data_IF_118113894864
#
_entry.id   IF_118113894864
#
_cell.length_a   1.000
_cell.length_b   1.000
_cell.length_c   1.000
_cell.angle_alpha   90.00
_cell.angle_beta   90.00
_cell.angle_gamma   90.00
#
_symmetry.space_group_name_H-M   'P 1'
#
loop_
_entity.id
_entity.type
_entity.pdbx_description
1 polymer ?
#
# COMPACT_ATOMS: atom_id res chain seq x y z
N UNK A 1 -11.44 -43.16 -29.56
CA UNK A 1 -11.26 -42.37 -28.79
C UNK A 1 -9.75 -41.83 -28.42
N UNK A 2 -8.56 -42.72 -28.97
CA UNK A 2 -7.23 -41.62 -29.11
C UNK A 2 -7.33 -40.41 -29.08
N UNK A 3 -7.99 -40.10 -30.41
CA UNK A 3 -7.12 -38.78 -31.40
C UNK A 3 -7.77 -37.66 -30.58
N UNK A 4 -9.13 -38.07 -30.19
CA UNK A 4 -9.68 -37.10 -29.09
C UNK A 4 -8.97 -36.21 -28.23
N UNK A 5 -8.18 -37.29 -27.34
CA UNK A 5 -7.01 -36.98 -26.71
C UNK A 5 -5.99 -36.68 -26.93
N UNK A 6 -5.60 -36.52 -27.72
CA UNK A 6 -4.27 -36.35 -28.32
C UNK A 6 -5.23 -34.82 -28.86
N UNK A 7 -6.02 -34.24 -29.27
CA UNK A 7 -6.07 -33.27 -29.64
C UNK A 7 -6.60 -32.56 -28.64
N UNK A 8 -7.25 -32.78 -27.57
CA UNK A 8 -7.43 -31.82 -26.37
C UNK A 8 -6.41 -31.72 -25.52
N UNK A 9 -5.35 -32.88 -25.35
CA UNK A 9 -4.06 -31.94 -24.92
C UNK A 9 -3.38 -31.11 -25.53
N UNK A 10 -3.00 -31.17 -27.34
CA UNK A 10 -2.35 -30.56 -27.73
C UNK A 10 -2.27 -28.71 -27.38
N UNK A 11 -4.31 -28.91 -27.31
CA UNK A 11 -5.14 -27.50 -27.35
C UNK A 11 -4.73 -27.12 -25.72
N UNK A 12 -4.88 -27.96 -24.83
CA UNK A 12 -4.42 -27.35 -23.38
C UNK A 12 -2.75 -27.28 -23.36
N UNK A 13 -1.87 -28.01 -24.45
CA UNK A 13 -0.40 -27.46 -24.04
C UNK A 13 -0.09 -25.95 -24.58
N UNK A 14 -1.36 -25.88 -25.82
CA UNK A 14 -0.76 -24.07 -26.73
C UNK A 14 -1.51 -22.93 -25.71
N UNK A 15 -2.69 -23.79 -25.14
CA UNK A 15 -3.29 -22.59 -24.37
C UNK A 15 -2.47 -22.20 -22.99
N UNK A 16 -1.47 -23.14 -22.32
CA UNK A 16 -0.89 -22.98 -20.97
C UNK A 16 0.37 -22.10 -21.68
N UNK A 17 0.90 -22.95 -22.63
CA UNK A 17 1.81 -21.76 -23.44
C UNK A 17 1.47 -20.53 -23.55
N UNK A 18 0.55 -20.10 -24.25
CA UNK A 18 0.16 -18.35 -24.36
C UNK A 18 -0.08 -18.24 -23.44
N UNK A 19 -0.33 -18.60 -22.28
CA UNK A 19 -0.57 -18.19 -20.90
C UNK A 19 0.35 -17.31 -20.27
N UNK A 20 1.68 -18.04 -19.95
CA UNK A 20 2.82 -18.07 -19.67
C UNK A 20 3.64 -16.81 -20.61
N UNK A 21 3.69 -17.43 -21.71
CA UNK A 21 4.19 -16.12 -22.74
C UNK A 21 3.41 -14.66 -22.60
N UNK A 22 2.10 -14.79 -22.04
CA UNK A 22 1.33 -12.86 -21.70
C UNK A 22 1.82 -12.74 -20.36
N UNK A 23 2.00 -13.87 -19.76
CA UNK A 23 2.54 -13.38 -18.20
C UNK A 23 3.93 -12.82 -17.73
N UNK A 24 4.93 -13.25 -18.69
CA UNK A 24 6.12 -12.75 -19.28
C UNK A 24 6.72 -11.69 -19.58
N UNK A 25 5.37 -11.53 -20.61
CA UNK A 25 5.66 -9.87 -21.19
C UNK A 25 5.05 -8.77 -20.45
N UNK A 26 4.14 -9.51 -19.83
CA UNK A 26 3.70 -8.72 -18.76
C UNK A 26 4.47 -8.15 -17.14
N UNK A 27 5.44 -9.14 -16.90
CA UNK A 27 6.52 -8.86 -16.20
C UNK A 27 7.16 -8.01 -16.84
N UNK A 28 7.75 -8.19 -17.69
CA UNK A 28 9.06 -7.40 -18.49
C UNK A 28 8.54 -5.85 -18.78
N UNK A 29 6.82 -5.69 -18.79
CA UNK A 29 6.18 -4.62 -18.88
C UNK A 29 6.33 -3.77 -17.88
N UNK A 30 5.91 -4.27 -16.62
CA UNK A 30 5.83 -4.03 -14.55
C UNK A 30 7.30 -3.89 -14.84
N UNK A 31 8.45 -4.56 -15.25
CA UNK A 31 9.96 -4.27 -15.10
C UNK A 31 10.09 -2.76 -15.05
N UNK A 32 10.19 -2.78 -16.67
CA UNK A 32 10.12 -1.38 -17.71
C UNK A 32 9.21 0.21 -16.33
N UNK A 33 8.04 -0.10 -16.37
CA UNK A 33 7.11 1.01 -15.54
C UNK A 33 7.70 0.91 -14.17
N UNK A 34 8.39 -0.10 -13.73
CA UNK A 34 9.12 0.11 -12.44
C UNK A 34 10.09 0.86 -12.34
N UNK A 35 11.09 0.82 -13.36
CA UNK A 35 12.36 1.32 -13.46
C UNK A 35 12.01 2.87 -13.89
N UNK A 36 11.05 2.66 -14.60
CA UNK A 36 10.74 4.28 -15.05
C UNK A 36 10.00 5.55 -14.21
N UNK A 37 9.83 4.49 -12.63
CA UNK A 37 9.12 5.27 -11.44
C UNK A 37 7.26 5.56 -11.99
N UNK A 38 7.30 4.98 -12.95
CA UNK A 38 5.32 4.87 -12.83
C UNK A 38 4.55 4.22 -12.12
N UNK A 39 5.53 3.09 -11.74
CA UNK A 39 5.05 2.21 -10.65
C UNK A 39 4.53 2.64 -9.17
N UNK A 40 4.27 3.60 -8.99
CA UNK A 40 3.94 4.12 -7.10
C UNK A 40 3.48 3.89 -6.23
N UNK A 41 2.52 2.48 -6.83
CA UNK A 41 1.94 1.96 -6.03
C UNK A 41 0.19 2.74 -5.69
N UNK A 42 -0.46 2.51 -4.52
CA UNK A 42 -1.80 2.77 -4.31
C UNK A 42 -1.06 4.11 -3.57
N UNK A 43 -2.18 5.43 -4.23
CA UNK A 43 -1.71 6.69 -3.54
C UNK A 43 -1.87 6.52 -2.07
N UNK A 44 -1.18 7.64 -1.15
CA UNK A 44 -1.06 7.58 0.01
C UNK A 44 -2.04 8.69 0.37
N UNK A 45 -3.10 7.96 1.44
CA UNK A 45 -4.20 8.75 1.79
C UNK A 45 -3.72 10.18 2.80
N UNK A 46 -2.52 9.83 2.99
CA UNK A 46 -1.73 11.01 4.22
C UNK A 46 -1.77 11.99 3.74
N UNK A 47 -2.33 13.52 3.48
CA UNK A 47 -2.54 14.46 3.30
C UNK A 47 -1.65 15.80 4.21
N UNK A 48 -0.84 16.84 3.83
CA UNK A 48 -0.37 17.41 4.38
C UNK A 48 -1.01 18.62 5.45
N UNK A 49 -2.40 18.08 4.91
CA UNK A 49 -3.44 18.91 5.86
C UNK A 49 -3.89 18.22 7.04
N UNK A 50 -3.65 17.01 6.71
CA UNK A 50 -4.13 15.68 7.36
C UNK A 50 -2.67 15.16 8.51
N UNK A 51 -2.02 15.92 8.18
CA UNK A 51 -0.42 15.48 8.87
C UNK A 51 -0.71 17.00 10.32
N UNK A 52 -1.05 18.28 9.34
CA UNK A 52 -1.01 19.24 10.62
C UNK A 52 -2.07 19.40 11.09
N UNK A 53 -3.13 18.45 10.83
CA UNK A 53 -4.61 18.14 12.01
C UNK A 53 -4.04 17.59 12.98
N UNK A 54 -3.14 16.43 12.85
CA UNK A 54 -2.89 15.29 13.94
C UNK A 54 -2.07 16.16 14.70
N UNK A 55 -0.77 17.13 14.07
CA UNK A 55 0.22 17.76 14.86
C UNK A 55 -0.72 18.36 15.63
N UNK A 56 -1.54 18.89 15.01
CA UNK A 56 -2.45 20.65 16.21
C UNK A 56 -3.07 19.49 17.34
N UNK A 57 -3.92 18.28 17.14
CA UNK A 57 -5.10 17.91 17.65
C UNK A 57 -4.13 16.89 18.71
N UNK A 58 -3.04 16.73 18.62
CA UNK A 58 -2.13 15.89 19.71
C UNK A 58 -1.31 16.98 20.48
N UNK A 59 -0.14 18.00 19.59
CA UNK A 59 0.21 18.76 20.44
C UNK A 59 -0.37 19.62 21.34
N UNK A 60 -1.30 20.61 20.96
CA UNK A 60 -2.23 21.88 20.82
C UNK A 60 -2.90 21.38 22.15
N UNK A 61 -4.05 20.42 21.79
CA UNK A 61 -4.94 19.99 22.30
C UNK A 61 -5.10 18.90 23.11
N UNK A 62 -4.04 17.85 23.27
CA UNK A 62 -3.75 17.03 24.23
C UNK A 62 -4.71 15.46 24.01
N UNK A 63 -5.21 15.65 22.89
CA UNK A 63 -6.43 14.47 22.47
C UNK A 63 -5.53 13.24 22.12
N UNK A 64 -6.22 12.29 23.10
CA UNK A 64 -6.12 10.25 22.35
C UNK A 64 -6.21 10.49 20.87
N UNK A 65 -5.49 9.30 20.88
CA UNK A 65 -5.26 8.87 19.06
C UNK A 65 -7.07 8.84 18.67
N UNK A 66 -7.84 7.83 19.54
CA UNK A 66 -8.79 7.48 19.37
C UNK A 66 -9.97 8.46 19.32
N UNK A 67 -9.76 9.86 20.25
CA UNK A 67 -10.78 11.24 19.47
C UNK A 67 -10.15 11.61 18.31
N UNK A 68 -8.60 12.10 18.48
CA UNK A 68 -8.31 12.22 16.84
C UNK A 68 -8.77 11.37 15.88
N UNK A 69 -9.05 10.20 15.40
CA UNK A 69 -9.07 9.22 14.39
C UNK A 69 -10.74 9.62 14.53
N UNK A 70 -11.86 9.95 15.34
CA UNK A 70 -13.14 10.13 15.46
C UNK A 70 -13.23 11.45 14.43
N UNK A 71 -12.76 12.75 14.83
CA UNK A 71 -12.59 13.59 14.35
C UNK A 71 -11.90 14.04 12.77
N UNK A 72 -11.33 12.72 12.30
CA UNK A 72 -10.39 13.39 11.44
C UNK A 72 -11.17 12.34 10.48
N UNK A 73 -12.05 11.55 10.66
CA UNK A 73 -12.98 10.49 10.16
C UNK A 73 -12.21 9.84 9.74
N UNK A 74 -10.80 9.32 9.83
CA UNK A 74 -9.43 8.28 9.37
C UNK A 74 -9.51 7.31 10.44
N UNK A 75 -9.27 6.36 10.31
CA UNK A 75 -8.88 5.15 10.75
C UNK A 75 -7.41 5.42 11.84
N UNK A 76 -7.33 4.55 13.30
CA UNK A 76 -6.71 4.52 13.99
C UNK A 76 -5.01 4.55 13.46
N UNK A 77 -5.09 3.26 12.61
CA UNK A 77 -4.28 2.85 11.72
C UNK A 77 -3.05 4.28 11.29
N UNK A 78 -4.17 4.90 10.36
CA UNK A 78 -3.59 5.77 9.28
C UNK A 78 -3.36 7.35 10.31
N UNK A 79 -4.02 7.18 11.75
CA UNK A 79 -3.52 8.23 12.50
C UNK A 79 -2.16 7.75 13.47
N UNK A 80 -1.72 6.74 13.24
CA UNK A 80 -0.23 6.01 14.19
C UNK A 80 0.47 5.81 13.36
N UNK A 81 0.00 5.78 12.05
CA UNK A 81 1.02 5.95 10.50
C UNK A 81 1.44 7.53 10.34
N UNK A 82 0.59 8.45 10.74
CA UNK A 82 1.38 10.09 10.54
C UNK A 82 2.10 10.28 11.25
N UNK A 83 1.71 9.85 13.04
CA UNK A 83 2.63 10.00 14.24
C UNK A 83 3.87 9.67 13.99
N UNK A 84 4.39 8.19 13.72
CA UNK A 84 5.21 7.27 13.70
C UNK A 84 6.39 8.33 13.06
N UNK A 85 6.05 8.29 11.17
CA UNK A 85 6.66 8.57 10.04
C UNK A 85 7.01 9.68 9.71
N UNK A 86 5.91 10.66 9.91
CA UNK A 86 5.71 12.11 9.60
C UNK A 86 5.93 13.25 11.25
N UNK A 87 5.78 12.69 12.43
CA UNK A 87 5.92 13.50 13.51
C UNK A 87 7.11 12.85 14.65
N UNK A 88 7.93 11.73 13.99
CA UNK A 88 8.92 11.29 14.87
C UNK A 88 8.51 10.87 16.38
N UNK A 89 7.20 10.23 16.14
CA UNK A 89 6.87 9.40 17.44
C UNK A 89 7.41 8.30 17.73
N UNK A 90 8.43 7.75 18.86
CA UNK A 90 8.54 6.25 19.27
C UNK A 90 7.30 6.03 19.97
N UNK A 91 7.37 4.57 19.63
CA UNK A 91 6.72 4.01 20.33
C UNK A 91 7.25 3.79 22.30
N UNK A 92 6.84 3.77 23.28
CA UNK A 92 7.64 3.64 24.02
C UNK A 92 6.58 3.42 25.64
N UNK A 93 5.60 2.26 25.57
CA UNK A 93 4.28 2.35 26.04
C UNK A 93 2.96 3.50 26.26
N UNK A 94 2.96 4.59 25.82
CA UNK A 94 2.94 5.81 25.42
C UNK A 94 3.40 6.65 24.23
N UNK A 95 3.32 7.34 23.36
CA UNK A 95 3.48 8.11 22.63
C UNK A 95 4.53 9.47 22.34
N UNK A 96 5.86 9.10 22.61
CA UNK A 96 6.47 10.31 23.15
C UNK A 96 7.21 11.04 21.79
N UNK A 97 6.83 11.80 21.76
CA UNK A 97 7.74 12.76 20.75
C UNK A 97 9.72 12.62 20.68
N UNK A 98 10.73 12.17 19.71
CA UNK A 98 11.59 12.07 19.85
C UNK A 98 12.24 13.64 19.29
N UNK A 99 12.78 14.39 19.99
CA UNK A 99 13.56 15.43 19.98
C UNK A 99 14.67 15.24 19.82
N UNK A 100 14.64 14.75 18.15
CA UNK A 100 16.33 14.78 17.98
C UNK A 100 15.94 15.80 16.27
#
# INVERSE_FOLDING_TARGET
MAVNQLISTNLAAIATFKNERRKERQREGIKAARKGGKYLGRRTVIDKKLISQVQNLKENKNLSVTEIAKLTERGRTTIYKVLKQQLNYVPFNRLVKNDK
#
